data_IF_586573810732
#
_entry.id   IF_586573810732
#
_cell.length_a   1.000
_cell.length_b   1.000
_cell.length_c   1.000
_cell.angle_alpha   90.00
_cell.angle_beta   90.00
_cell.angle_gamma   90.00
#
_symmetry.space_group_name_H-M   'P 1'
#
loop_
_entity.id
_entity.type
_entity.pdbx_description
1 polymer ?
#
# COMPACT_ATOMS: atom_id res chain seq x y z
N UNK A 1 -4.51 14.07 1.68
CA UNK A 1 -3.19 13.66 2.35
C UNK A 1 -3.19 12.55 1.84
N UNK A 2 -2.58 12.59 0.75
CA UNK A 2 -2.20 11.18 0.38
C UNK A 2 -1.70 9.56 0.72
N UNK A 3 -2.43 8.93 0.49
CA UNK A 3 -2.93 7.58 1.08
C UNK A 3 -0.99 7.28 1.03
N UNK A 4 -0.33 7.37 2.37
CA UNK A 4 1.28 6.41 1.99
C UNK A 4 1.23 4.83 1.46
N UNK A 5 2.56 4.41 0.97
CA UNK A 5 2.46 2.97 0.38
C UNK A 5 4.14 3.40 0.49
N UNK A 6 4.53 2.13 0.55
CA UNK A 6 5.56 1.23 0.83
C UNK A 6 6.48 2.12 -0.46
N UNK A 7 7.70 2.99 0.37
CA UNK A 7 8.88 3.22 -1.09
C UNK A 7 8.97 2.63 -2.27
N UNK A 8 8.88 3.06 -3.38
CA UNK A 8 9.17 2.20 -4.63
C UNK A 8 11.02 1.57 -4.64
N UNK A 9 11.71 2.42 -4.24
CA UNK A 9 13.26 2.31 -4.50
C UNK A 9 13.91 1.05 -3.42
N UNK A 10 12.74 1.16 -2.77
CA UNK A 10 12.74 -0.59 -1.50
C UNK A 10 12.61 -1.61 -2.17
N UNK A 11 12.90 -3.02 -1.64
CA UNK A 11 12.51 -3.92 -2.56
C UNK A 11 11.08 -4.31 -1.97
N UNK A 12 10.24 -4.91 -3.12
CA UNK A 12 8.66 -4.25 -3.00
C UNK A 12 8.15 -5.68 -2.37
N UNK A 13 9.08 -6.79 -2.39
CA UNK A 13 8.41 -8.30 -1.60
C UNK A 13 9.61 -8.51 -0.41
N UNK A 14 9.52 -8.97 0.31
CA UNK A 14 10.39 -9.39 1.08
C UNK A 14 10.68 -11.12 0.63
N UNK A 15 11.15 -11.55 -0.79
CA UNK A 15 11.17 -12.73 -1.12
C UNK A 15 11.98 -13.74 -0.58
N UNK A 16 12.81 -13.62 0.71
CA UNK A 16 13.38 -14.80 1.51
C UNK A 16 13.13 -14.99 2.90
N UNK A 17 12.69 -13.84 3.52
CA UNK A 17 12.73 -13.81 5.15
C UNK A 17 10.95 -13.41 5.37
N UNK A 18 9.88 -13.73 5.60
CA UNK A 18 8.76 -13.53 6.48
C UNK A 18 8.05 -14.38 7.40
N UNK A 19 7.67 -14.08 8.88
CA UNK A 19 7.47 -14.81 9.11
C UNK A 19 6.15 -14.30 10.17
N UNK A 20 4.95 -14.97 10.53
CA UNK A 20 3.71 -14.56 10.48
C UNK A 20 2.45 -15.10 10.91
N UNK A 21 1.44 -14.55 11.34
CA UNK A 21 -0.07 -15.36 11.41
C UNK A 21 -0.44 -14.84 12.18
N UNK A 22 -2.26 -15.04 12.26
CA UNK A 22 -3.03 -14.63 13.39
C UNK A 22 -2.57 -14.61 14.48
N UNK A 23 -2.97 -13.47 14.67
CA UNK A 23 -2.64 -13.12 16.80
C UNK A 23 -3.83 -13.39 17.25
N UNK A 24 -3.89 -14.40 18.46
CA UNK A 24 -4.76 -14.38 19.10
C UNK A 24 -5.63 -13.08 19.64
N UNK A 25 -7.38 -12.95 19.09
CA UNK A 25 -7.90 -11.85 19.02
C UNK A 25 -9.11 -12.45 19.55
N UNK A 26 -9.08 -12.87 21.29
CA UNK A 26 -10.09 -13.09 22.11
C UNK A 26 -10.10 -12.39 22.89
N UNK A 27 -10.83 -11.85 23.38
CA UNK A 27 -10.70 -11.32 24.97
C UNK A 27 -11.50 -12.31 26.03
N UNK A 28 -10.76 -13.15 26.81
CA UNK A 28 -11.21 -14.05 28.02
C UNK A 28 -11.79 -13.74 29.27
N UNK A 29 -12.26 -14.33 29.67
CA UNK A 29 -12.46 -13.59 31.10
C UNK A 29 -12.71 -15.39 31.65
N UNK A 30 -11.69 -15.22 33.20
CA UNK A 30 -11.63 -16.44 33.78
C UNK A 30 -12.57 -16.01 34.94
N UNK A 31 -13.92 -17.12 35.03
CA UNK A 31 -14.75 -17.03 36.40
C UNK A 31 -13.98 -18.02 37.72
N UNK A 32 -14.73 -17.54 38.72
CA UNK A 32 -13.82 -18.55 39.69
C UNK A 32 -14.23 -19.91 39.75
N UNK A 33 -15.05 -20.06 39.05
CA UNK A 33 -15.43 -21.69 38.96
C UNK A 33 -16.47 -21.85 37.14
N UNK A 34 -15.63 -23.28 36.71
CA UNK A 34 -16.16 -23.29 35.59
C UNK A 34 -15.46 -22.77 34.03
N UNK A 35 -15.88 -22.83 32.57
CA UNK A 35 -14.96 -22.67 31.23
C UNK A 35 -14.80 -21.21 31.12
N UNK A 36 -14.19 -20.96 30.81
CA UNK A 36 -13.89 -19.20 29.98
C UNK A 36 -14.39 -18.62 29.58
N UNK A 37 -15.08 -17.77 29.58
CA UNK A 37 -16.06 -16.36 28.65
C UNK A 37 -15.06 -16.00 27.32
N UNK A 38 -15.32 -16.21 26.27
CA UNK A 38 -14.41 -15.87 25.30
C UNK A 38 -15.21 -14.96 24.68
N UNK A 39 -15.37 -13.93 23.99
CA UNK A 39 -15.63 -12.56 23.18
C UNK A 39 -14.50 -12.55 21.77
N UNK A 40 -14.78 -12.20 20.70
CA UNK A 40 -13.67 -11.65 19.29
C UNK A 40 -13.70 -9.95 20.15
N UNK A 41 -12.58 -9.62 19.95
CA UNK A 41 -12.32 -8.40 20.38
C UNK A 41 -12.93 -7.44 18.78
N UNK A 42 -12.55 -8.40 17.77
CA UNK A 42 -12.99 -7.52 16.15
C UNK A 42 -13.61 -8.61 15.40
N UNK A 43 -13.62 -8.22 14.17
CA UNK A 43 -14.89 -9.22 12.81
C UNK A 43 -13.61 -10.09 12.30
N UNK A 44 -12.31 -9.35 12.36
CA UNK A 44 -11.17 -9.87 11.28
C UNK A 44 -9.99 -10.25 12.62
N UNK A 45 -9.47 -11.33 12.51
CA UNK A 45 -8.31 -11.91 13.39
C UNK A 45 -6.93 -10.86 12.67
N UNK A 46 -6.37 -9.99 13.75
CA UNK A 46 -5.15 -9.19 12.20
C UNK A 46 -4.12 -10.40 11.88
N UNK A 47 -3.66 -10.47 11.42
CA UNK A 47 -2.19 -10.95 11.18
C UNK A 47 -1.32 -10.16 11.59
N UNK A 48 0.23 -10.72 11.74
CA UNK A 48 0.99 -9.88 12.55
C UNK A 48 2.48 -10.97 11.62
N UNK A 49 3.30 -9.82 10.82
CA UNK A 49 4.27 -10.25 9.69
C UNK A 49 5.75 -9.62 10.82
N UNK A 50 6.56 -10.53 10.79
CA UNK A 50 8.11 -10.11 11.17
C UNK A 50 8.46 -10.49 9.31
N UNK A 51 9.34 -8.97 8.96
CA UNK A 51 9.59 -8.97 7.97
C UNK A 51 10.67 -8.60 7.92
N UNK A 52 11.76 -9.23 7.33
CA UNK A 52 12.85 -9.04 6.61
C UNK A 52 13.62 -8.48 5.56
N UNK A 53 13.87 -7.12 4.77
CA UNK A 53 14.99 -6.87 3.77
C UNK A 53 16.10 -6.89 4.11
N UNK A 54 16.46 -7.78 3.21
CA UNK A 54 18.20 -8.16 3.33
C UNK A 54 18.65 -7.19 2.44
N UNK A 55 20.32 -6.60 2.51
CA UNK A 55 20.87 -6.44 1.74
C UNK A 55 20.40 -5.38 0.79
N UNK A 56 20.21 -4.01 2.09
CA UNK A 56 19.47 -2.61 1.82
C UNK A 56 20.67 -2.18 1.77
N UNK A 57 21.02 -0.69 0.33
CA UNK A 57 21.63 -0.05 0.31
C UNK A 57 21.31 1.36 1.64
N UNK A 58 23.07 1.96 1.81
CA UNK A 58 22.85 3.02 2.73
C UNK A 58 21.44 4.22 2.13
N UNK A 59 21.68 4.14 1.08
CA UNK A 59 20.32 5.22 0.56
C UNK A 59 19.09 4.83 0.31
N UNK A 60 18.90 3.20 0.59
CA UNK A 60 17.90 2.55 0.57
C UNK A 60 17.19 3.20 1.78
N UNK A 61 18.00 2.41 3.02
CA UNK A 61 18.11 3.07 4.50
C UNK A 61 17.51 4.28 4.67
N UNK A 62 18.14 4.92 3.98
CA UNK A 62 17.90 6.78 4.48
C UNK A 62 16.44 6.60 3.48
N UNK A 63 16.21 6.36 2.61
CA UNK A 63 14.74 6.60 2.04
C UNK A 63 13.97 5.72 2.83
N UNK A 64 13.82 4.59 3.40
CA UNK A 64 12.89 4.03 4.46
C UNK A 64 12.74 4.87 5.47
N UNK A 65 14.16 5.36 5.95
CA UNK A 65 14.02 6.47 7.50
C UNK A 65 13.38 7.58 7.14
N UNK A 66 13.27 8.42 6.17
CA UNK A 66 12.09 9.62 6.06
C UNK A 66 11.10 9.02 5.49
N UNK A 67 10.76 7.98 4.79
CA UNK A 67 9.36 7.84 5.07
C UNK A 67 8.43 7.11 5.82
N UNK A 68 9.49 6.59 7.13
CA UNK A 68 8.87 6.60 8.40
C UNK A 68 8.32 7.10 8.94
N UNK A 69 9.68 8.36 9.56
CA UNK A 69 9.44 10.14 10.07
C UNK A 69 8.19 10.61 9.50
N UNK A 70 8.41 10.64 8.00
CA UNK A 70 7.13 12.05 7.24
C UNK A 70 6.00 11.09 7.01
N UNK A 71 6.10 10.35 6.10
CA UNK A 71 4.69 9.79 5.55
C UNK A 71 4.01 8.74 6.55
N UNK A 72 4.63 8.16 7.58
CA UNK A 72 3.88 6.83 8.70
C UNK A 72 3.90 7.54 9.60
N UNK A 73 4.65 9.05 10.18
CA UNK A 73 4.63 9.95 11.32
C UNK A 73 5.01 9.05 12.55
N UNK A 74 5.98 8.38 12.29
CA UNK A 74 6.66 7.30 13.36
C UNK A 74 5.47 5.95 13.50
N UNK A 75 5.09 5.70 12.07
CA UNK A 75 4.12 4.15 12.06
C UNK A 75 2.70 4.21 12.93
N UNK A 76 2.24 5.48 13.32
CA UNK A 76 1.02 6.21 13.26
C UNK A 76 0.03 5.94 12.06
N UNK A 77 0.24 6.38 11.13
CA UNK A 77 -0.59 5.80 9.81
C UNK A 77 -0.62 4.69 9.27
N UNK A 78 -1.36 4.16 8.23
CA UNK A 78 -1.40 3.21 8.00
C UNK A 78 -0.68 3.11 5.91
N UNK A 79 -0.21 2.43 5.65
CA UNK A 79 0.20 2.26 4.89
C UNK A 79 -0.36 1.06 3.59
N UNK A 80 0.04 0.77 2.07
CA UNK A 80 -0.47 0.00 1.39
C UNK A 80 0.94 -0.58 1.17
N UNK A 81 0.83 -1.91 1.22
CA UNK A 81 2.44 -2.64 0.62
C UNK A 81 0.91 -4.52 0.23
N UNK A 82 2.11 -4.86 -0.43
CA UNK A 82 1.93 -6.20 -0.92
C UNK A 82 2.13 -7.22 -0.01
N UNK A 83 0.84 -8.29 0.38
CA UNK A 83 0.74 -9.14 1.26
C UNK A 83 2.01 -10.34 0.54
N UNK A 84 2.98 -11.02 1.26
CA UNK A 84 4.11 -11.77 1.19
C UNK A 84 3.84 -13.00 0.81
N UNK A 85 2.39 -13.30 0.97
CA UNK A 85 1.60 -14.86 0.66
C UNK A 85 0.65 -14.63 -0.50
N UNK A 86 -0.12 -13.68 -0.07
CA UNK A 86 -1.11 -14.01 -1.57
C UNK A 86 -0.97 -12.63 -2.31
N UNK A 87 0.36 -12.29 -2.37
CA UNK A 87 1.14 -11.05 -3.33
C UNK A 87 -0.18 -9.49 -3.51
N UNK A 88 -1.17 -9.19 -3.18
CA UNK A 88 -2.13 -8.75 -3.45
C UNK A 88 -1.83 -7.79 -2.27
N UNK A 89 -2.06 -5.89 -2.94
CA UNK A 89 -2.00 -4.72 -2.27
C UNK A 89 -2.84 -5.02 -0.87
N UNK A 90 -2.41 -4.44 -0.01
CA UNK A 90 -3.25 -4.42 1.38
C UNK A 90 -3.17 -3.47 2.16
N UNK A 91 -3.81 -3.12 3.21
CA UNK A 91 -3.49 -2.26 4.51
C UNK A 91 -2.57 -3.14 5.27
N UNK A 92 -1.58 -2.28 5.44
CA UNK A 92 -0.22 -2.38 6.51
C UNK A 92 -0.57 -1.32 7.88
N UNK A 93 -0.03 -1.54 9.06
CA UNK A 93 0.68 -0.77 9.48
C UNK A 93 1.61 -1.63 10.10
N UNK A 94 2.66 -0.39 10.28
CA UNK A 94 3.91 -1.14 11.57
C UNK A 94 3.45 -1.10 12.72
N UNK A 95 3.85 -2.28 13.31
CA UNK A 95 3.62 -2.21 14.95
C UNK A 95 4.92 -1.54 15.58
N UNK A 96 4.29 -1.18 17.02
CA UNK A 96 5.12 -0.45 17.75
C UNK A 96 6.24 -1.60 18.21
N UNK A 97 6.83 -1.06 19.22
CA UNK A 97 7.93 -1.72 19.86
C UNK A 97 9.77 -0.63 20.22
N UNK A 98 10.02 -1.53 20.80
CA UNK A 98 11.03 -0.42 21.56
C UNK A 98 12.29 -1.44 21.32
N UNK A 99 13.06 -1.44 20.22
CA UNK A 99 12.96 -0.06 18.77
C UNK A 99 11.56 -0.66 17.71
N UNK A 100 10.69 -0.05 17.11
CA UNK A 100 10.12 0.06 16.15
C UNK A 100 10.61 -0.91 15.48
N UNK A 101 11.52 -0.86 14.11
CA UNK A 101 12.29 -1.52 13.74
C UNK A 101 14.09 -1.71 14.15
N UNK A 102 14.35 -3.33 13.60
CA UNK A 102 15.98 -2.92 13.98
C UNK A 102 16.50 -3.49 12.64
N UNK A 103 17.80 -2.62 12.90
CA UNK A 103 18.48 -2.29 11.57
C UNK A 103 19.81 -3.26 12.07
N UNK A 104 20.70 -4.17 11.18
CA UNK A 104 21.75 -5.02 11.47
C UNK A 104 22.93 -4.65 9.87
N UNK A 105 24.06 -4.57 10.61
CA UNK A 105 24.82 -4.62 9.40
C UNK A 105 25.61 -6.16 8.70
N UNK A 106 25.38 -6.03 6.81
CA UNK A 106 25.27 -7.34 6.09
C UNK A 106 26.53 -7.34 6.06
N UNK A 107 27.85 -6.44 6.37
CA UNK A 107 28.83 -6.10 5.85
C UNK A 107 29.01 -4.87 4.99
N UNK A 108 30.33 -4.34 4.66
CA UNK A 108 30.60 -3.27 3.72
C UNK A 108 29.54 -2.27 3.69
N UNK A 109 28.53 -1.44 2.64
CA UNK A 109 27.54 -0.46 2.69
C UNK A 109 26.25 -1.25 2.67
N UNK A 110 25.98 -2.45 3.27
CA UNK A 110 24.60 -2.85 3.16
C UNK A 110 24.15 -3.25 4.89
N UNK A 111 23.10 -2.83 5.18
CA UNK A 111 22.19 -3.40 6.29
C UNK A 111 20.84 -4.39 6.23
N UNK A 112 20.50 -4.94 6.91
CA UNK A 112 19.36 -5.49 6.86
C UNK A 112 18.31 -4.65 7.19
N UNK A 113 16.81 -4.78 7.18
CA UNK A 113 15.88 -4.55 7.97
C UNK A 113 15.22 -5.20 8.18
N UNK A 114 14.25 -5.20 9.61
CA UNK A 114 13.65 -5.96 10.17
C UNK A 114 12.58 -4.92 11.08
N UNK A 115 11.09 -4.96 10.28
CA UNK A 115 9.62 -4.31 10.74
C UNK A 115 8.83 -5.95 11.37
N UNK A 116 8.59 -5.17 12.53
CA UNK A 116 6.93 -5.67 12.41
C UNK A 116 6.18 -5.21 11.55
N UNK A 117 5.27 -5.86 11.06
CA UNK A 117 4.17 -5.10 9.96
C UNK A 117 2.81 -5.96 10.82
N UNK A 118 1.73 -5.45 11.34
CA UNK A 118 0.00 -5.90 11.57
C UNK A 118 -0.57 -5.44 10.17
N UNK A 119 -1.17 -6.68 9.39
CA UNK A 119 -1.98 -6.54 8.37
C UNK A 119 -3.43 -6.25 8.79
N UNK A 120 -4.06 -5.24 8.08
CA UNK A 120 -5.42 -4.56 8.73
C UNK A 120 -6.32 -5.33 7.81
N UNK A 121 -7.26 -5.44 8.54
CA UNK A 121 -8.69 -6.23 7.46
C UNK A 121 -8.91 -4.81 6.61
N UNK A 122 -9.54 -5.21 5.54
CA UNK A 122 -10.05 -4.40 4.71
C UNK A 122 -8.97 -4.40 3.20
N UNK A 123 -9.31 -4.43 1.72
CA UNK A 123 -8.52 -4.69 0.90
C UNK A 123 -8.86 -2.78 0.40
N UNK A 124 -8.00 -1.83 -0.07
CA UNK A 124 -8.12 -1.17 -0.56
C UNK A 124 -8.97 -1.49 -2.12
N UNK A 125 -9.92 -0.20 -2.23
CA UNK A 125 -10.98 -0.53 -3.38
C UNK A 125 -10.25 -0.16 -5.00
N UNK A 126 -9.30 0.46 -4.75
CA UNK A 126 -7.98 0.60 -5.92
C UNK A 126 -7.37 -0.44 -5.98
N UNK A 127 -7.32 -1.55 -5.00
CA UNK A 127 -6.15 -2.51 -4.82
C UNK A 127 -5.76 -3.27 -6.59
N UNK A 128 -7.01 -3.13 -7.45
CA UNK A 128 -6.64 -4.12 -8.50
C UNK A 128 -6.10 -3.21 -9.86
N UNK A 129 -6.17 -2.03 -9.09
CA UNK A 129 -5.36 -1.16 -10.02
C UNK A 129 -3.88 -0.50 -10.05
N UNK A 130 -3.60 -1.07 -8.73
CA UNK A 130 -1.38 -1.68 -8.59
C UNK A 130 -1.19 -2.70 -9.37
N UNK A 131 -0.33 -2.03 -10.42
CA UNK A 131 0.40 -3.01 -11.16
C UNK A 131 1.34 -3.90 -10.53
N UNK A 132 1.19 -5.27 -10.97
CA UNK A 132 1.78 -6.73 -10.10
C UNK A 132 3.28 -6.21 -10.22
N UNK A 133 3.84 -6.57 -8.90
CA UNK A 133 5.17 -6.76 -8.88
C UNK A 133 5.65 -5.27 -8.50
N UNK A 134 4.91 -4.44 -8.16
CA UNK A 134 5.34 -3.28 -7.56
C UNK A 134 4.37 -2.28 -6.43
N UNK A 135 4.40 -1.82 -5.19
CA UNK A 135 3.60 -1.16 -4.49
C UNK A 135 3.09 0.61 -4.48
N UNK A 136 3.19 0.75 -6.52
CA UNK A 136 2.73 1.89 -6.52
C UNK A 136 0.85 2.35 -6.81
N UNK A 137 0.88 3.36 -5.90
CA UNK A 137 -0.70 3.08 -5.85
C UNK A 137 -1.24 4.34 -6.66
N UNK A 138 -1.90 4.04 -7.55
CA UNK A 138 -2.41 5.01 -8.63
C UNK A 138 -3.03 6.63 -7.37
N UNK A 139 -2.32 8.16 -7.89
CA UNK A 139 -2.78 9.13 -7.71
C UNK A 139 -4.56 9.52 -7.80
N UNK A 140 -4.26 8.30 -9.36
CA UNK A 140 -6.33 9.05 -9.63
C UNK A 140 -6.41 7.59 -10.67
N UNK A 141 -7.48 7.70 -10.46
CA UNK A 141 -8.26 5.99 -10.97
C UNK A 141 -9.27 6.55 -11.94
N UNK A 142 -9.54 6.42 -13.02
CA UNK A 142 -10.76 6.53 -14.26
C UNK A 142 -11.11 5.51 -14.92
N UNK A 143 -11.87 4.33 -14.37
CA UNK A 143 -12.20 3.41 -14.97
C UNK A 143 -13.78 3.55 -15.09
N UNK A 144 -13.56 3.97 -16.97
CA UNK A 144 -15.24 4.34 -17.70
C UNK A 144 -15.76 2.88 -17.53
N UNK A 145 -15.64 2.34 -17.76
CA UNK A 145 -15.80 0.28 -18.38
C UNK A 145 -16.76 0.11 -16.60
N UNK A 146 -16.12 0.23 -16.15
CA UNK A 146 -16.71 -0.15 -14.47
C UNK A 146 -17.63 1.08 -13.84
N UNK A 147 -17.29 2.47 -14.10
CA UNK A 147 -17.62 3.53 -13.57
C UNK A 147 -17.23 4.13 -11.97
N UNK A 148 -16.03 3.53 -12.46
CA UNK A 148 -15.34 3.36 -11.14
C UNK A 148 -14.45 4.90 -11.13
N UNK A 149 -14.21 5.53 -10.02
CA UNK A 149 -13.61 7.12 -9.93
C UNK A 149 -12.68 7.18 -9.00
N UNK A 150 -11.79 7.51 -8.94
CA UNK A 150 -11.06 8.13 -7.74
C UNK A 150 -9.86 9.19 -7.80
N UNK A 151 -9.48 9.88 -6.63
CA UNK A 151 -8.37 10.60 -6.74
C UNK A 151 -7.54 10.64 -4.83
N UNK A 152 -6.76 11.12 -4.99
CA UNK A 152 -5.73 10.57 -3.43
C UNK A 152 -6.14 9.63 -2.59
N UNK A 153 -6.51 8.33 -3.51
CA UNK A 153 -7.11 7.11 -2.87
C UNK A 153 -8.43 7.04 -2.39
N UNK A 154 -9.37 8.50 -2.78
CA UNK A 154 -10.40 8.09 -2.41
C UNK A 154 -11.88 7.98 -3.91
N UNK A 155 -12.77 7.33 -3.64
CA UNK A 155 -13.24 7.46 -4.48
C UNK A 155 -14.02 8.63 -5.02
N UNK A 156 -14.31 8.92 -6.09
CA UNK A 156 -15.12 10.24 -6.16
C UNK A 156 -15.97 10.45 -7.26
N UNK A 157 -16.67 11.37 -7.89
CA UNK A 157 -17.39 11.55 -8.61
C UNK A 157 -17.48 11.80 -9.90
N UNK A 158 -17.56 11.37 -11.32
CA UNK A 158 -16.53 11.27 -12.61
C UNK A 158 -15.97 12.84 -13.09
N UNK A 159 -17.03 14.06 -12.27
CA UNK A 159 -17.40 15.12 -12.62
C UNK A 159 -16.30 15.90 -12.02
N UNK A 160 -15.16 15.10 -10.57
CA UNK A 160 -14.02 15.27 -10.23
C UNK A 160 -12.46 15.13 -11.05
N UNK A 161 -12.87 14.76 -12.09
CA UNK A 161 -11.58 13.86 -12.84
C UNK A 161 -10.96 15.31 -13.96
N UNK A 162 -12.18 15.98 -14.42
CA UNK A 162 -11.49 16.99 -15.04
C UNK A 162 -10.34 18.30 -14.06
N UNK A 163 -10.25 18.85 -13.14
CA UNK A 163 -9.57 19.00 -12.35
C UNK A 163 -8.54 18.64 -11.83
N UNK A 164 -7.80 17.07 -12.60
CA UNK A 164 -6.62 17.00 -12.47
C UNK A 164 -5.80 17.85 -13.15
N UNK A 165 -4.30 17.85 -12.74
CA UNK A 165 -3.36 18.47 -13.66
C UNK A 165 -2.19 18.62 -12.53
N UNK A 166 -0.71 18.42 -13.72
CA UNK A 166 -0.05 18.10 -13.20
C UNK A 166 1.30 17.01 -13.66
N UNK A 167 2.57 16.23 -13.91
CA UNK A 167 2.93 15.37 -14.45
C UNK A 167 2.78 14.13 -13.50
N UNK A 168 2.63 13.09 -14.43
CA UNK A 168 2.22 11.71 -14.20
C UNK A 168 2.56 11.09 -14.85
N UNK A 169 3.16 9.54 -14.09
CA UNK A 169 2.85 8.48 -14.67
C UNK A 169 1.52 7.98 -15.55
N UNK A 170 1.72 8.02 -16.80
CA UNK A 170 -0.12 8.13 -17.05
C UNK A 170 -0.35 6.27 -17.45
N UNK A 171 -0.56 5.68 -17.42
CA UNK A 171 -1.50 3.94 -17.85
C UNK A 171 -2.82 4.55 -18.92
N UNK A 172 -2.62 4.44 -19.73
CA UNK A 172 -4.05 4.09 -21.00
C UNK A 172 -4.26 2.82 -20.84
N UNK A 173 -5.60 2.61 -20.97
CA UNK A 173 -6.17 1.29 -21.40
C UNK A 173 -6.99 1.46 -22.22
N UNK A 174 -6.62 1.03 -23.47
CA UNK A 174 -8.19 1.39 -25.10
C UNK A 174 -9.17 -0.39 -24.71
N UNK A 175 -9.95 -0.82 -25.54
CA UNK A 175 -10.22 -2.13 -25.74
C UNK A 175 -8.91 -3.28 -26.07
N UNK A 176 -8.23 -2.90 -26.76
CA UNK A 176 -7.29 -3.53 -27.51
C UNK A 176 -5.77 -3.48 -27.20
N UNK A 177 -5.62 -2.33 -26.14
CA UNK A 177 -3.85 -2.24 -26.32
C UNK A 177 -4.03 -1.48 -24.32
N UNK A 178 -2.93 -1.47 -24.00
CA UNK A 178 -2.11 -0.96 -22.77
C UNK A 178 -1.24 0.08 -23.32
N UNK A 179 -1.12 1.60 -23.06
CA UNK A 179 0.27 2.07 -22.95
C UNK A 179 0.26 2.89 -21.65
N UNK A 180 1.67 2.91 -21.58
CA UNK A 180 2.47 3.78 -20.36
C UNK A 180 3.42 4.74 -20.76
N UNK A 181 3.17 6.33 -20.32
CA UNK A 181 4.10 7.05 -20.45
C UNK A 181 3.94 8.43 -19.51
N UNK A 182 4.70 9.11 -19.30
CA UNK A 182 5.60 10.53 -18.52
C UNK A 182 4.32 11.71 -19.53
N UNK A 183 3.04 11.84 -18.77
CA UNK A 183 2.20 12.90 -19.43
C UNK A 183 1.84 14.30 -18.48
N UNK A 184 2.84 15.37 -19.45
CA UNK A 184 1.79 16.49 -18.48
C UNK A 184 0.31 17.14 -18.66
N UNK A 185 -0.50 16.38 -17.54
CA UNK A 185 -2.00 16.64 -17.58
C UNK A 185 -2.36 18.17 -17.58
N UNK A 186 -2.98 19.05 -18.43
CA UNK A 186 -3.81 20.01 -17.73
C UNK A 186 -5.44 19.19 -17.13
N UNK A 187 -6.46 19.93 -16.62
CA UNK A 187 -7.88 20.56 -16.46
C UNK A 187 -7.87 20.31 -17.33
N UNK A 188 -9.21 18.99 -17.74
CA UNK A 188 -10.20 18.20 -18.33
C UNK A 188 -9.28 17.22 -19.32
N UNK A 189 -8.00 17.28 -19.53
CA UNK A 189 -6.94 16.01 -20.22
C UNK A 189 -7.55 14.50 -19.71
N UNK A 190 -8.03 14.47 -18.35
CA UNK A 190 -9.44 13.48 -17.84
C UNK A 190 -10.63 13.73 -17.96
N UNK A 191 -11.57 13.51 -18.50
CA UNK A 191 -12.68 13.83 -19.44
C UNK A 191 -13.80 13.10 -18.17
N UNK A 192 -14.91 13.72 -17.62
CA UNK A 192 -15.94 12.81 -17.12
C UNK A 192 -16.53 11.96 -17.81
N UNK A 193 -16.12 11.66 -18.93
CA UNK A 193 -16.92 10.61 -19.91
C UNK A 193 -15.85 10.03 -20.62
N UNK A 194 -15.92 8.80 -20.81
CA UNK A 194 -14.58 7.90 -21.54
C UNK A 194 -14.83 8.69 -23.00
N UNK A 195 -12.69 8.57 -23.47
CA UNK A 195 -12.39 8.78 -24.62
C UNK A 195 -12.83 7.56 -25.41
N UNK A 196 -13.22 8.05 -26.63
CA UNK A 196 -13.24 7.14 -27.48
C UNK A 196 -12.28 5.66 -27.80
N UNK A 197 -13.02 4.36 -27.45
CA UNK A 197 -12.41 3.39 -27.14
C UNK A 197 -11.32 3.17 -25.55
N UNK A 198 -11.05 4.26 -24.93
CA UNK A 198 -10.52 4.22 -23.77
C UNK A 198 -11.57 3.64 -22.57
N UNK A 199 -11.02 2.53 -21.99
CA UNK A 199 -11.68 1.48 -20.82
C UNK A 199 -11.30 2.43 -19.47
N UNK A 200 -9.67 2.89 -19.37
CA UNK A 200 -8.99 2.68 -18.09
C UNK A 200 -8.03 3.92 -18.52
N UNK A 201 -8.10 5.21 -17.50
CA UNK A 201 -6.62 5.68 -17.51
C UNK A 201 -6.56 5.88 -16.21
N UNK A 202 -5.44 5.43 -15.72
CA UNK A 202 -4.46 5.27 -14.28
C UNK A 202 -3.62 6.64 -14.02
N UNK A 203 -3.58 7.27 -13.38
CA UNK A 203 -2.03 7.87 -12.82
C UNK A 203 -1.13 7.76 -12.04
N UNK A 204 -0.07 8.12 -11.40
CA UNK A 204 0.53 7.28 -11.01
C UNK A 204 1.87 8.87 -10.65
N UNK A 205 1.80 9.06 -9.17
CA UNK A 205 3.13 10.07 -8.64
C UNK A 205 4.61 9.76 -9.63
N UNK A 206 5.31 10.64 -9.93
CA UNK A 206 6.76 10.23 -10.34
C UNK A 206 7.54 9.98 -9.35
#
# INVERSE_FOLDING_TARGET
>A
MSVPFWPTSLPQNPLTSYAGGFVDNRASFQADAGEPMERPLTTAAPEVFNVTFRVLTLDQYATFKTWYETDLRFGVNRFIFRDPLVRRPVWFKMLGGDPPFQVSASGGKYVNLQARLMRLPGVPWFSDYIPSGVCRVPYFVADYAEGVYGIDGQTVAASALPTIAGTYWVQRTTTTSITEAQETLVATDIPATAPAGTTKILGFEI
#
